data_IF_566388340094
#
_entry.id   IF_566388340094
#
_cell.length_a   1.000
_cell.length_b   1.000
_cell.length_c   1.000
_cell.angle_alpha   90.00
_cell.angle_beta   90.00
_cell.angle_gamma   90.00
#
_symmetry.space_group_name_H-M   'P 1'
#
loop_
_entity.id
_entity.type
_entity.pdbx_description
1 polymer ?
#
# COMPACT_ATOMS: atom_id res chain seq x y z
N UNK A 1 -8.73 13.37 -16.29
CA UNK A 1 -7.81 14.02 -14.79
C UNK A 1 -8.89 14.40 -14.09
N UNK A 2 -9.64 14.95 -14.31
CA UNK A 2 -10.54 15.41 -12.72
C UNK A 2 -12.31 14.22 -13.20
N UNK A 3 -12.37 14.13 -14.43
CA UNK A 3 -13.92 13.45 -14.64
C UNK A 3 -13.63 12.05 -14.40
N UNK A 4 -11.93 11.34 -14.67
CA UNK A 4 -11.66 9.99 -14.47
C UNK A 4 -12.03 10.10 -12.69
N UNK A 5 -11.78 10.67 -11.86
CA UNK A 5 -11.90 10.74 -10.63
C UNK A 5 -13.18 10.69 -10.13
N UNK A 6 -13.81 11.77 -10.76
CA UNK A 6 -15.04 11.54 -10.60
C UNK A 6 -15.84 10.35 -10.77
N UNK A 7 -15.33 9.86 -12.01
CA UNK A 7 -15.66 8.44 -12.10
C UNK A 7 -15.75 7.12 -11.21
N UNK A 8 -14.43 7.34 -11.21
CA UNK A 8 -13.61 6.11 -10.55
C UNK A 8 -14.15 6.52 -8.58
N UNK A 9 -14.74 7.31 -8.12
CA UNK A 9 -14.91 7.66 -6.61
C UNK A 9 -16.47 7.44 -6.64
N UNK A 10 -17.20 7.35 -8.11
CA UNK A 10 -18.87 7.27 -7.95
C UNK A 10 -19.13 8.68 -7.81
N UNK A 11 -18.61 9.99 -7.95
CA UNK A 11 -19.46 10.90 -7.64
C UNK A 11 -19.87 11.34 -9.22
N UNK A 12 -21.14 12.22 -9.25
CA UNK A 12 -21.73 12.86 -10.54
C UNK A 12 -20.25 13.38 -11.24
N UNK A 13 -20.47 13.28 -12.79
CA UNK A 13 -19.35 13.74 -13.45
C UNK A 13 -19.79 14.84 -13.92
N UNK A 14 -19.08 16.07 -13.63
CA UNK A 14 -19.11 17.35 -13.95
C UNK A 14 -18.09 17.63 -14.86
N UNK A 15 -16.93 17.41 -14.46
CA UNK A 15 -15.46 17.72 -14.66
C UNK A 15 -15.14 19.00 -13.86
N UNK A 16 -16.04 19.40 -12.75
CA UNK A 16 -15.74 20.49 -12.31
C UNK A 16 -14.99 20.11 -10.70
N UNK A 17 -14.21 21.06 -10.13
CA UNK A 17 -13.92 20.41 -8.52
C UNK A 17 -14.96 21.20 -8.09
N UNK A 18 -16.43 20.60 -7.78
CA UNK A 18 -16.95 20.62 -7.03
C UNK A 18 -17.11 20.06 -5.55
N UNK A 19 -17.63 20.93 -4.60
CA UNK A 19 -17.57 20.44 -3.00
C UNK A 19 -17.89 19.01 -2.46
N UNK A 20 -18.65 18.36 -3.54
CA UNK A 20 -18.24 16.81 -3.20
C UNK A 20 -17.30 16.25 -3.91
N UNK A 21 -16.84 16.39 -5.00
CA UNK A 21 -15.03 16.22 -5.29
C UNK A 21 -14.13 16.59 -4.45
N UNK A 22 -13.96 17.74 -3.98
CA UNK A 22 -13.41 18.36 -2.62
C UNK A 22 -13.58 17.30 -1.64
N UNK A 23 -14.23 17.15 -0.92
CA UNK A 23 -14.88 16.44 0.37
C UNK A 23 -13.89 14.94 -0.28
N UNK A 24 -14.64 14.13 -1.32
CA UNK A 24 -13.77 13.28 -1.69
C UNK A 24 -12.07 13.39 -1.73
N UNK A 25 -11.66 14.25 -2.21
CA UNK A 25 -10.32 14.23 -2.53
C UNK A 25 -9.57 14.30 -1.28
N UNK A 26 -10.53 14.65 0.10
CA UNK A 26 -9.40 15.40 1.26
C UNK A 26 -9.57 14.08 2.22
N UNK A 27 -10.17 12.91 1.69
CA UNK A 27 -10.02 11.76 2.44
C UNK A 27 -8.93 11.04 2.83
N UNK A 28 -8.60 9.84 4.07
CA UNK A 28 -7.25 9.53 3.38
C UNK A 28 -7.44 8.28 2.80
N UNK A 29 -6.22 8.27 2.01
CA UNK A 29 -6.04 6.71 0.99
C UNK A 29 -4.62 6.29 0.75
N UNK A 30 -4.93 5.63 -0.53
CA UNK A 30 -3.37 4.63 -0.68
C UNK A 30 -2.55 6.28 -1.43
N UNK A 31 -1.29 5.99 -1.32
CA UNK A 31 -0.85 6.94 -1.85
C UNK A 31 -0.12 6.52 -3.61
N UNK A 32 -0.74 5.67 -3.74
CA UNK A 32 -0.16 4.88 -5.13
C UNK A 32 -0.99 5.56 -5.86
N UNK A 33 -0.36 6.10 -7.29
CA UNK A 33 -1.33 6.59 -8.32
C UNK A 33 -2.68 5.77 -8.72
N UNK A 34 -3.34 6.36 -8.87
CA UNK A 34 -5.06 5.73 -9.59
C UNK A 34 -4.32 5.20 -10.89
N UNK A 35 -4.48 4.35 -11.16
CA UNK A 35 -4.69 3.45 -12.59
C UNK A 35 -5.09 4.67 -13.82
N UNK A 36 -4.82 4.56 -14.60
CA UNK A 36 -5.87 4.88 -16.16
C UNK A 36 -7.10 3.89 -16.34
N UNK A 37 -7.83 4.79 -16.38
CA UNK A 37 -9.04 3.46 -17.40
C UNK A 37 -8.96 2.67 -18.19
N UNK A 38 -8.01 3.51 -18.97
CA UNK A 38 -6.74 2.89 -20.60
C UNK A 38 -6.27 1.61 -20.04
N UNK A 39 -5.58 1.81 -18.56
CA UNK A 39 -4.41 0.91 -17.89
C UNK A 39 -5.30 -0.29 -17.35
N UNK A 40 -6.98 -0.04 -16.99
CA UNK A 40 -7.00 -1.28 -16.51
C UNK A 40 -7.19 -2.47 -17.53
N UNK A 41 -7.07 -2.01 -18.55
CA UNK A 41 -7.00 -3.44 -19.73
C UNK A 41 -5.70 -3.84 -19.27
N UNK A 42 -4.29 -3.63 -18.95
CA UNK A 42 -3.27 -4.20 -18.78
C UNK A 42 -3.16 -4.28 -17.40
N UNK A 43 -3.42 -5.60 -17.26
CA UNK A 43 -2.98 -5.79 -16.08
C UNK A 43 -1.78 -5.96 -15.59
N UNK A 44 -1.15 -5.68 -14.31
CA UNK A 44 0.29 -5.86 -13.80
C UNK A 44 0.90 -7.16 -14.31
N UNK A 45 0.35 -8.14 -14.55
CA UNK A 45 0.93 -9.25 -15.05
C UNK A 45 0.72 -9.40 -16.95
N UNK A 46 0.15 -8.67 -17.37
CA UNK A 46 0.56 -7.88 -19.06
C UNK A 46 1.73 -6.94 -19.12
N UNK A 47 2.28 -6.32 -17.92
CA UNK A 47 3.47 -5.46 -17.88
C UNK A 47 4.23 -6.11 -17.77
N UNK A 48 4.22 -7.69 -16.89
CA UNK A 48 5.26 -8.38 -16.88
C UNK A 48 6.05 -7.97 -15.29
N UNK A 49 5.40 -7.54 -14.72
CA UNK A 49 5.27 -6.85 -12.79
C UNK A 49 4.53 -7.85 -12.62
N UNK A 50 5.69 -8.95 -12.17
CA UNK A 50 5.05 -10.25 -11.15
C UNK A 50 6.49 -10.62 -10.43
N UNK A 51 6.06 -11.25 -9.39
CA UNK A 51 7.82 -11.97 -8.95
C UNK A 51 7.85 -13.08 -9.50
N UNK A 52 9.17 -13.08 -10.06
CA UNK A 52 9.57 -14.21 -10.26
C UNK A 52 9.51 -16.12 -9.65
N UNK A 53 9.46 -16.10 -8.45
CA UNK A 53 9.00 -16.41 -6.95
C UNK A 53 7.97 -16.61 -6.62
N UNK A 54 7.48 -17.43 -6.26
CA UNK A 54 6.12 -17.85 -5.34
C UNK A 54 6.28 -18.24 -3.62
N UNK A 55 7.50 -18.39 -3.30
CA UNK A 55 7.91 -18.03 -2.36
C UNK A 55 9.07 -16.49 -2.06
N UNK A 56 8.51 -15.97 -1.16
CA UNK A 56 8.97 -14.44 -0.79
C UNK A 56 9.54 -14.28 0.89
N UNK A 57 10.48 -13.73 0.76
CA UNK A 57 10.71 -13.45 2.15
C UNK A 57 10.68 -11.82 2.46
N UNK A 58 10.52 -11.45 3.81
CA UNK A 58 10.29 -10.03 3.93
C UNK A 58 11.06 -9.77 5.65
N UNK A 59 11.14 -8.47 5.73
CA UNK A 59 11.62 -8.07 7.12
C UNK A 59 11.26 -7.01 7.71
N UNK A 60 11.28 -6.71 9.13
CA UNK A 60 10.73 -5.53 9.63
C UNK A 60 12.31 -4.38 9.84
N UNK A 61 11.94 -3.38 9.02
CA UNK A 61 13.55 -2.39 9.06
C UNK A 61 13.06 -1.23 10.40
N UNK A 62 11.53 -0.86 10.11
CA UNK A 62 11.56 0.04 11.58
C UNK A 62 9.83 -0.34 11.99
N UNK A 63 9.17 0.28 12.82
CA UNK A 63 7.93 0.30 13.62
C UNK A 63 7.54 1.33 14.15
N UNK A 64 6.06 1.82 14.26
CA UNK A 64 5.54 2.45 15.60
C UNK A 64 5.81 2.42 16.64
N UNK A 65 6.53 2.99 17.73
CA UNK A 65 6.47 2.42 19.21
C UNK A 65 5.34 2.24 19.87
N UNK A 66 4.30 3.01 19.22
CA UNK A 66 2.65 2.75 19.84
C UNK A 66 2.43 1.65 19.47
N UNK A 67 2.87 1.10 19.05
CA UNK A 67 2.44 -0.62 17.98
C UNK A 67 3.29 -1.79 18.52
N UNK A 68 4.59 -1.37 18.62
CA UNK A 68 5.82 -1.94 18.92
C UNK A 68 6.21 -3.18 17.84
N UNK A 69 7.25 -3.59 17.95
CA UNK A 69 7.71 -4.78 16.52
C UNK A 69 7.13 -5.85 16.36
N UNK A 70 6.48 -6.54 17.92
CA UNK A 70 5.96 -7.68 17.76
C UNK A 70 4.76 -7.83 17.13
N UNK A 71 4.23 -6.62 17.19
CA UNK A 71 2.58 -6.39 17.29
C UNK A 71 2.59 -6.51 15.44
N UNK A 72 3.22 -4.87 15.18
CA UNK A 72 3.53 -4.99 13.73
C UNK A 72 3.82 -5.56 13.12
N UNK A 73 4.85 -6.88 13.77
CA UNK A 73 4.74 -8.42 12.80
C UNK A 73 3.92 -8.82 12.57
N UNK A 74 3.23 -9.03 13.52
CA UNK A 74 1.92 -10.38 13.75
C UNK A 74 1.12 -9.29 12.95
N UNK A 75 0.39 -8.21 12.81
CA UNK A 75 -0.46 -7.49 11.84
C UNK A 75 0.01 -7.54 10.40
N UNK A 76 1.73 -7.19 10.06
CA UNK A 76 2.07 -7.48 8.82
C UNK A 76 2.07 -9.48 8.47
N UNK A 77 2.27 -9.71 9.22
CA UNK A 77 1.89 -11.80 8.55
C UNK A 77 0.76 -11.87 8.45
N UNK A 78 -0.51 -11.47 9.29
CA UNK A 78 -1.90 -11.60 8.87
C UNK A 78 -2.04 -10.79 7.76
N UNK A 79 -1.72 -9.53 7.35
CA UNK A 79 -1.68 -9.34 5.76
C UNK A 79 -1.02 -10.02 4.87
N UNK A 80 -0.36 -10.50 5.17
CA UNK A 80 0.10 -11.34 4.14
C UNK A 80 -0.38 -12.66 3.80
N UNK A 81 -1.29 -13.56 5.25
CA UNK A 81 -1.78 -14.53 5.22
C UNK A 81 -2.75 -14.07 4.33
N UNK A 82 -3.46 -12.78 4.66
CA UNK A 82 -4.65 -12.61 3.78
C UNK A 82 -4.67 -13.07 2.14
N UNK A 83 -3.20 -12.71 1.59
CA UNK A 83 -2.99 -12.95 -0.02
C UNK A 83 -2.59 -14.10 -0.20
N UNK A 84 -2.06 -15.01 0.77
CA UNK A 84 -1.98 -16.68 0.49
C UNK A 84 -3.00 -17.61 0.95
N UNK A 85 -3.99 -16.83 1.09
CA UNK A 85 -4.84 -17.57 1.07
C UNK A 85 -6.19 -18.44 -0.01
N UNK A 86 -5.67 -17.12 -1.42
CA UNK A 86 -6.41 -16.86 -2.87
C UNK A 86 -5.48 -17.18 -3.94
N UNK A 87 -3.95 -17.00 -3.33
CA UNK A 87 -2.76 -17.17 -4.25
C UNK A 87 -1.96 -18.38 -3.89
N UNK A 88 -0.56 -19.18 -4.72
CA UNK A 88 0.26 -19.88 -4.18
C UNK A 88 0.77 -19.14 -4.01
N UNK A 89 0.88 -18.11 -2.51
CA UNK A 89 1.86 -17.39 -2.26
C UNK A 89 2.16 -17.85 -1.13
N UNK A 90 3.98 -18.16 -0.52
CA UNK A 90 4.35 -18.54 0.46
C UNK A 90 5.22 -17.60 1.43
N UNK A 91 4.81 -16.35 2.20
CA UNK A 91 5.20 -15.70 2.52
C UNK A 91 6.19 -15.69 4.08
N UNK A 92 7.30 -16.22 3.90
CA UNK A 92 8.41 -16.00 4.98
C UNK A 92 9.07 -14.38 5.63
N UNK A 93 8.69 -14.70 7.20
CA UNK A 93 9.74 -14.05 7.73
C UNK A 93 11.42 -14.66 8.21
N UNK A 94 12.38 -14.16 7.59
CA UNK A 94 13.86 -14.70 7.63
C UNK A 94 13.98 -14.07 9.35
N UNK A 95 14.99 -14.69 9.88
CA UNK A 95 15.35 -14.21 11.46
C UNK A 95 16.49 -13.13 11.03
N UNK A 96 15.76 -11.84 12.22
CA UNK A 96 16.25 -10.72 12.05
C UNK A 96 17.99 -10.40 12.42
N UNK A 97 18.79 -9.47 11.79
CA UNK A 97 19.75 -8.81 12.39
C UNK A 97 20.33 -7.75 11.72
N UNK A 98 19.69 -6.72 11.44
CA UNK A 98 20.75 -5.24 11.38
C UNK A 98 19.81 -4.07 11.78
N UNK A 99 20.51 -3.17 12.18
CA UNK A 99 20.49 -1.22 12.41
C UNK A 99 20.04 -0.19 11.32
N UNK A 100 19.00 0.29 11.34
CA UNK A 100 18.96 1.81 10.77
C UNK A 100 18.29 2.79 10.66
N UNK A 101 18.11 4.16 10.98
CA UNK A 101 17.32 5.01 11.08
C UNK A 101 16.57 6.16 10.25
N UNK A 102 15.67 7.07 10.62
CA UNK A 102 14.67 7.88 9.84
C UNK A 102 14.11 8.92 9.04
N UNK A 103 12.97 9.57 8.37
CA UNK A 103 13.39 10.51 7.60
C UNK A 103 11.77 11.06 7.12
N UNK A 104 11.20 11.56 8.73
CA UNK A 104 9.78 12.87 8.69
C UNK A 104 8.62 12.18 8.00
N UNK A 105 7.72 13.49 8.14
CA UNK A 105 6.12 13.60 8.37
C UNK A 105 5.23 14.15 7.55
N UNK A 106 4.35 13.49 6.67
CA UNK A 106 2.95 14.02 6.86
C UNK A 106 2.49 13.54 4.84
N UNK A 107 1.37 12.48 4.99
CA UNK A 107 0.05 12.75 3.93
C UNK A 107 -0.52 11.17 3.79
N UNK A 108 0.11 10.76 2.39
CA UNK A 108 0.14 9.43 2.31
C UNK A 108 0.15 8.55 3.56
N UNK A 109 -0.89 7.69 3.41
CA UNK A 109 -0.74 6.79 4.90
C UNK A 109 0.01 5.82 4.81
N UNK A 110 0.30 4.96 3.41
CA UNK A 110 1.28 4.30 3.16
C UNK A 110 1.47 3.80 1.45
N UNK A 111 2.59 3.96 0.86
CA UNK A 111 3.08 3.14 -0.21
C UNK A 111 3.89 2.14 -0.69
N UNK A 112 3.77 0.89 -1.85
CA UNK A 112 4.29 0.20 -1.89
C UNK A 112 4.96 0.07 -3.67
N UNK A 113 5.94 -0.82 -3.69
CA UNK A 113 6.86 -1.19 -5.04
C UNK A 113 6.41 -2.05 -5.41
N UNK A 114 6.14 -2.03 -6.90
CA UNK A 114 5.96 -3.16 -7.59
C UNK A 114 6.87 -4.17 -7.63
N UNK A 115 6.79 -5.39 -8.12
CA UNK A 115 7.66 -6.62 -8.26
C UNK A 115 8.99 -5.98 -9.45
N UNK A 116 10.49 -6.32 -8.47
CA UNK A 116 11.07 -7.21 -8.02
C UNK A 116 11.22 -6.32 -6.96
N UNK A 117 11.27 -5.32 -6.83
CA UNK A 117 11.39 -4.48 -5.50
C UNK A 117 10.79 -4.71 -4.08
N UNK A 118 8.98 -4.68 -4.64
CA UNK A 118 8.55 -5.26 -3.14
C UNK A 118 8.76 -4.40 -2.08
N UNK A 119 9.54 -3.19 -1.64
CA UNK A 119 9.32 -2.53 -0.52
C UNK A 119 8.00 -1.75 -0.39
N UNK A 120 7.45 -2.07 0.81
CA UNK A 120 5.85 -0.67 1.84
C UNK A 120 7.12 0.19 2.89
N UNK A 121 6.57 1.07 2.56
CA UNK A 121 6.48 2.34 3.17
C UNK A 121 5.63 2.69 3.91
N UNK A 122 5.18 2.94 5.37
CA UNK A 122 4.25 3.82 6.02
C UNK A 122 4.78 4.37 6.65
N UNK A 123 3.51 5.86 6.69
CA UNK A 123 4.09 7.13 6.94
C UNK A 123 3.90 7.09 8.46
N UNK A 124 5.07 7.25 9.14
CA UNK A 124 5.52 6.79 10.51
C UNK A 124 4.43 7.58 11.93
N UNK A 125 4.19 9.38 11.14
CA UNK A 125 3.37 10.26 11.50
C UNK A 125 1.68 10.18 12.23
N UNK A 126 1.68 8.80 10.65
CA UNK A 126 -0.21 8.61 11.16
C UNK A 126 -0.02 8.13 12.69
N UNK A 127 -1.14 8.50 13.71
CA UNK A 127 -1.40 7.69 14.88
C UNK A 127 -1.58 5.68 14.90
N UNK A 128 -0.85 5.08 14.09
CA UNK A 128 -0.67 3.71 13.95
C UNK A 128 -1.60 3.15 15.38
N UNK A 129 -2.86 2.15 14.88
CA UNK A 129 -3.26 1.73 16.41
C UNK A 129 -3.75 0.16 15.77
N UNK A 130 -3.85 -0.61 16.92
CA UNK A 130 -4.03 -2.42 16.48
C UNK A 130 -5.68 -2.09 16.60
N UNK A 131 -6.82 -1.51 16.95
CA UNK A 131 -8.21 -1.16 16.79
C UNK A 131 -8.99 -1.39 15.64
#
# INVERSE_FOLDING_TARGET
MLKDFQQRFHLKVTGILDDATKRQMSQPRCGNKDPSFSLVKNTAASLGLKWSRSTLTWSLKNYSPRIGAAESRNIIQQAFNAWSQHIPLNVKQPDHGDHYPFDGQGGTLAHAYHPEDGRIHFDMDEPWTNR
#
